data_IF_165979260927
#
_entry.id   IF_165979260927
#
_cell.length_a   1.000
_cell.length_b   1.000
_cell.length_c   1.000
_cell.angle_alpha   90.00
_cell.angle_beta   90.00
_cell.angle_gamma   90.00
#
_symmetry.space_group_name_H-M   'P 1'
#
loop_
_entity.id
_entity.type
_entity.pdbx_description
1 polymer ?
#
# COMPACT_ATOMS: atom_id res chain seq x y z
N UNK A 1 -1.40 -8.68 -26.62
CA UNK A 1 -0.52 -7.86 -25.95
C UNK A 1 -0.11 -6.66 -26.61
N UNK A 2 -0.98 -5.83 -27.33
CA UNK A 2 -1.12 -4.45 -28.42
C UNK A 2 -0.44 -2.92 -27.44
N UNK A 3 -1.25 -3.42 -26.29
CA UNK A 3 -1.69 -2.49 -25.25
C UNK A 3 -0.66 -2.35 -24.31
N UNK A 4 0.52 -2.86 -24.21
CA UNK A 4 1.48 -2.91 -23.34
C UNK A 4 2.58 -2.62 -23.77
N UNK A 5 3.51 -1.31 -23.70
CA UNK A 5 5.03 -1.26 -24.38
C UNK A 5 5.83 -0.87 -23.55
N UNK A 6 6.96 -0.60 -23.14
CA UNK A 6 7.97 0.13 -23.18
C UNK A 6 9.31 0.56 -23.69
N UNK A 7 9.71 1.87 -23.32
CA UNK A 7 10.55 2.68 -24.32
C UNK A 7 12.09 1.45 -24.07
N UNK A 8 12.18 1.05 -23.73
CA UNK A 8 13.40 0.20 -23.49
C UNK A 8 13.43 -1.09 -22.67
N UNK A 9 13.91 -2.15 -23.40
CA UNK A 9 13.55 -3.43 -22.53
C UNK A 9 14.60 -3.96 -21.60
N UNK A 10 15.68 -2.90 -21.72
CA UNK A 10 17.05 -3.23 -20.56
C UNK A 10 16.49 -2.42 -19.63
N UNK A 11 16.23 -3.20 -18.81
CA UNK A 11 15.78 -2.69 -17.30
C UNK A 11 16.90 -1.47 -16.80
N UNK A 12 16.59 -0.50 -15.91
CA UNK A 12 17.14 0.84 -15.47
C UNK A 12 17.35 -0.44 -14.07
N UNK A 13 19.38 -0.70 -13.63
CA UNK A 13 19.86 -0.82 -12.91
C UNK A 13 20.19 0.32 -11.73
N UNK A 14 19.27 0.36 -10.49
CA UNK A 14 19.51 1.59 -9.53
C UNK A 14 20.14 1.00 -8.10
N UNK A 15 21.19 1.15 -7.77
CA UNK A 15 22.35 0.54 -6.60
C UNK A 15 21.47 1.06 -5.42
N UNK A 16 21.24 -0.14 -4.43
CA UNK A 16 20.34 0.24 -3.38
C UNK A 16 21.44 0.00 -2.07
N UNK A 17 21.61 0.90 -1.33
CA UNK A 17 22.57 0.59 -0.53
C UNK A 17 22.09 0.40 1.08
N UNK A 18 22.20 -0.84 1.86
CA UNK A 18 21.88 -1.34 3.07
C UNK A 18 22.62 -1.86 3.88
N UNK A 19 23.12 -1.34 5.03
CA UNK A 19 23.23 -1.52 6.30
C UNK A 19 23.47 -2.92 7.02
N UNK A 20 24.39 -4.04 7.03
CA UNK A 20 24.50 -5.45 7.97
C UNK A 20 25.12 -4.92 8.64
N UNK A 21 24.78 -4.69 9.67
CA UNK A 21 25.27 -4.04 11.05
C UNK A 21 26.39 -2.86 10.88
N UNK A 22 27.72 -3.42 10.95
CA UNK A 22 28.95 -2.16 10.60
C UNK A 22 29.07 -2.25 8.94
N UNK A 23 28.44 -2.84 8.36
CA UNK A 23 28.77 -2.88 6.81
C UNK A 23 27.68 -2.56 5.87
N UNK A 24 28.46 -1.62 4.82
CA UNK A 24 27.46 -1.61 4.21
C UNK A 24 27.29 -2.25 2.92
N UNK A 25 26.45 -2.64 2.20
CA UNK A 25 26.08 -3.44 0.83
C UNK A 25 25.79 -2.92 0.37
N UNK A 26 25.98 -3.27 -1.12
CA UNK A 26 25.10 -2.83 -2.45
C UNK A 26 24.42 -3.95 -3.21
N UNK A 27 23.04 -3.66 -3.81
CA UNK A 27 22.41 -4.98 -4.43
C UNK A 27 22.29 -3.57 -5.10
N UNK A 28 21.26 -4.32 -6.61
CA UNK A 28 21.18 -3.55 -7.58
C UNK A 28 19.22 -4.22 -7.46
N UNK A 29 18.73 -2.71 -7.41
CA UNK A 29 17.30 -2.88 -8.10
C UNK A 29 17.37 -2.94 -9.20
N UNK A 30 16.83 -4.10 -10.24
CA UNK A 30 16.10 -3.67 -11.63
C UNK A 30 15.13 -3.42 -12.13
N UNK A 31 14.89 -2.07 -12.42
CA UNK A 31 13.52 -1.51 -12.60
C UNK A 31 12.91 -1.65 -14.15
N UNK A 32 12.16 -2.21 -14.74
CA UNK A 32 11.46 -1.91 -16.02
C UNK A 32 9.82 -1.01 -15.94
N UNK A 33 10.19 0.27 -16.57
CA UNK A 33 8.96 0.90 -16.86
C UNK A 33 8.03 0.52 -17.77
N UNK A 34 6.71 0.19 -17.87
CA UNK A 34 5.62 -0.02 -18.30
C UNK A 34 4.79 1.21 -18.75
N UNK A 35 3.82 0.69 -19.59
CA UNK A 35 2.86 2.20 -20.39
C UNK A 35 2.24 0.88 -20.63
N UNK A 36 0.74 1.50 -20.78
CA UNK A 36 -0.87 1.04 -21.72
C UNK A 36 -1.65 2.00 -22.17
N UNK A 37 -1.98 1.73 -23.08
CA UNK A 37 -2.74 2.33 -24.07
C UNK A 37 -4.35 1.74 -23.81
N UNK A 38 -4.58 0.78 -23.40
CA UNK A 38 -5.87 0.08 -23.64
C UNK A 38 -6.95 0.65 -23.09
N UNK A 39 -8.11 0.50 -23.32
CA UNK A 39 -9.55 0.82 -23.10
C UNK A 39 -9.46 0.08 -21.31
N UNK A 40 -8.78 -0.55 -20.98
CA UNK A 40 -8.90 -1.07 -19.61
C UNK A 40 -7.29 -1.67 -19.03
N UNK A 41 -6.93 -0.48 -18.77
CA UNK A 41 -5.28 -0.65 -18.43
C UNK A 41 -4.96 -1.83 -16.78
N UNK A 42 -6.21 -2.32 -16.26
CA UNK A 42 -6.11 -2.87 -15.00
C UNK A 42 -6.22 -4.25 -15.49
N UNK A 43 -6.78 -4.82 -16.45
CA UNK A 43 -6.78 -6.39 -16.74
C UNK A 43 -5.31 -6.26 -17.52
N UNK A 44 -4.71 -5.46 -17.83
CA UNK A 44 -3.24 -5.60 -19.08
C UNK A 44 -2.36 -5.79 -18.03
N UNK A 45 -2.44 -4.90 -16.81
CA UNK A 45 -1.46 -4.98 -15.79
C UNK A 45 -1.37 -6.30 -14.94
N UNK A 46 -2.73 -6.76 -14.38
CA UNK A 46 -2.98 -7.96 -14.27
C UNK A 46 -2.57 -9.15 -14.76
N UNK A 47 -2.90 -9.24 -16.24
CA UNK A 47 -2.02 -10.06 -17.27
C UNK A 47 -0.41 -9.95 -16.86
N UNK A 48 0.02 -9.21 -17.38
CA UNK A 48 1.50 -8.89 -16.93
C UNK A 48 2.15 -9.35 -15.71
N UNK A 49 1.31 -8.98 -14.86
CA UNK A 49 2.11 -9.69 -13.19
C UNK A 49 1.77 -10.99 -13.27
N UNK A 50 0.75 -11.55 -13.65
CA UNK A 50 0.60 -13.09 -13.51
C UNK A 50 1.93 -13.93 -14.43
N UNK A 51 1.63 -13.05 -16.27
CA UNK A 51 3.08 -13.73 -16.59
C UNK A 51 4.21 -13.62 -16.39
N UNK A 52 4.72 -12.69 -15.18
CA UNK A 52 6.08 -12.54 -14.62
C UNK A 52 5.93 -13.56 -13.35
N UNK A 53 4.93 -13.90 -12.65
CA UNK A 53 5.00 -14.81 -11.81
C UNK A 53 5.45 -16.23 -11.95
N UNK A 54 4.66 -16.72 -13.10
CA UNK A 54 4.85 -17.48 -14.08
C UNK A 54 6.16 -17.81 -14.17
N UNK A 55 6.55 -16.47 -15.18
CA UNK A 55 8.02 -16.52 -15.97
C UNK A 55 9.49 -16.87 -14.95
N UNK A 56 9.09 -16.16 -13.70
CA UNK A 56 10.21 -16.08 -12.67
C UNK A 56 9.56 -17.02 -11.34
N UNK A 57 8.34 -17.96 -11.44
CA UNK A 57 8.44 -18.68 -10.60
C UNK A 57 8.42 -18.35 -9.05
N UNK A 58 7.62 -17.10 -8.79
CA UNK A 58 7.39 -16.09 -7.64
C UNK A 58 6.25 -15.36 -7.92
N UNK A 59 5.83 -15.27 -6.83
CA UNK A 59 4.71 -14.25 -6.67
C UNK A 59 4.57 -12.91 -6.48
N UNK A 60 3.72 -11.96 -6.64
CA UNK A 60 4.09 -10.73 -6.52
C UNK A 60 4.11 -10.87 -4.58
N UNK A 61 5.35 -9.56 -4.54
CA UNK A 61 6.30 -9.70 -3.53
C UNK A 61 5.52 -8.50 -2.72
N UNK A 62 5.90 -7.20 -3.35
CA UNK A 62 5.23 -5.98 -2.74
C UNK A 62 4.40 -5.56 -4.44
N UNK A 63 3.33 -4.36 -3.68
CA UNK A 63 2.78 -3.75 -4.64
C UNK A 63 2.91 -2.09 -3.88
N UNK A 64 3.49 -1.47 -4.80
CA UNK A 64 3.56 0.09 -4.47
C UNK A 64 2.35 0.81 -5.03
N UNK A 65 1.02 1.46 -4.31
CA UNK A 65 0.39 2.12 -5.37
C UNK A 65 0.14 3.80 -5.09
N UNK A 66 0.78 4.87 -5.76
CA UNK A 66 0.95 5.95 -5.87
C UNK A 66 -0.82 6.18 -6.11
N UNK A 67 -1.46 6.80 -5.29
CA UNK A 67 -2.90 7.16 -5.85
C UNK A 67 -3.04 8.23 -6.35
N UNK A 68 -2.34 9.20 -6.48
CA UNK A 68 -2.84 10.22 -7.53
C UNK A 68 -1.90 9.53 -9.21
N UNK A 69 -2.46 9.12 -9.13
CA UNK A 69 -2.05 8.39 -10.90
C UNK A 69 -3.46 7.90 -11.53
N UNK A 70 -3.94 7.79 -10.62
CA UNK A 70 -5.32 6.85 -11.17
C UNK A 70 -6.99 7.31 -10.38
N UNK A 71 -7.94 7.29 -10.93
CA UNK A 71 -8.99 7.86 -10.45
C UNK A 71 -9.35 6.53 -9.24
N UNK A 72 -10.37 6.90 -8.31
CA UNK A 72 -10.16 6.12 -7.23
C UNK A 72 -11.27 4.94 -7.63
N UNK A 73 -12.18 5.08 -8.22
CA UNK A 73 -11.89 3.31 -9.17
C UNK A 73 -11.37 2.42 -9.26
N UNK A 74 -10.41 3.40 -10.07
CA UNK A 74 -8.99 2.67 -10.41
C UNK A 74 -8.44 2.29 -9.18
N UNK A 75 -7.73 2.86 -8.82
CA UNK A 75 -7.37 2.40 -7.12
C UNK A 75 -7.79 1.21 -6.48
N UNK A 76 -9.26 1.23 -6.39
CA UNK A 76 -9.77 0.15 -5.77
C UNK A 76 -10.12 -0.95 -6.32
N UNK A 77 -10.20 -1.02 -7.91
CA UNK A 77 -9.91 -2.39 -8.93
C UNK A 77 -8.54 -2.60 -8.38
N UNK A 78 -7.55 -2.10 -8.15
CA UNK A 78 -6.21 -2.17 -8.15
C UNK A 78 -5.87 -3.18 -7.00
N UNK A 79 -6.18 -2.26 -5.82
CA UNK A 79 -6.21 -2.88 -4.46
C UNK A 79 -6.70 -4.09 -4.30
N UNK A 80 -8.31 -4.42 -4.97
CA UNK A 80 -8.92 -5.96 -5.21
C UNK A 80 -8.50 -6.64 -5.89
N UNK A 81 -7.94 -6.48 -6.98
CA UNK A 81 -7.30 -7.49 -7.97
C UNK A 81 -5.85 -8.13 -7.28
N UNK A 82 -4.95 -7.23 -6.63
CA UNK A 82 -3.79 -7.85 -5.68
C UNK A 82 -3.55 -7.51 -4.65
N UNK A 83 -4.93 -7.05 -3.87
CA UNK A 83 -4.06 -7.34 -2.15
C UNK A 83 -5.17 -7.73 -1.47
N UNK A 84 -6.08 -8.74 -2.28
CA UNK A 84 -7.17 -9.50 -1.64
C UNK A 84 -6.14 -10.69 -1.62
N UNK A 85 -6.39 -11.68 -2.43
CA UNK A 85 -5.47 -13.01 -2.69
C UNK A 85 -3.64 -12.67 -2.86
N UNK A 86 -3.38 -13.75 -1.96
CA UNK A 86 -2.34 -13.95 -1.81
C UNK A 86 -1.12 -13.55 -0.67
N UNK A 87 0.22 -13.93 -1.34
CA UNK A 87 1.14 -14.13 -0.09
C UNK A 87 1.90 -12.14 0.02
N UNK A 88 1.15 -11.24 -0.42
CA UNK A 88 2.24 -10.35 -0.81
C UNK A 88 2.64 -9.73 0.72
N UNK A 89 4.25 -9.13 0.59
CA UNK A 89 5.07 -9.20 1.98
C UNK A 89 4.38 -7.79 2.41
N UNK A 90 4.36 -6.92 1.26
CA UNK A 90 4.11 -5.48 1.37
C UNK A 90 3.44 -4.55 0.36
N UNK A 91 2.17 -4.02 1.04
CA UNK A 91 1.46 -2.88 0.42
C UNK A 91 1.44 -1.90 0.52
N UNK A 92 2.14 -0.49 -0.13
CA UNK A 92 2.33 0.74 0.21
C UNK A 92 1.10 1.51 -0.84
N UNK A 93 0.89 2.26 -0.07
CA UNK A 93 -0.09 3.76 -0.51
C UNK A 93 0.51 4.62 -0.22
N UNK A 94 0.55 5.29 -1.40
CA UNK A 94 1.04 7.13 -1.29
C UNK A 94 0.09 7.43 -2.07
N UNK A 95 -0.19 8.67 -1.08
CA UNK A 95 -0.89 10.09 -1.04
C UNK A 95 -2.47 8.86 -1.05
N UNK A 96 -2.44 8.48 -0.03
CA UNK A 96 -3.72 8.50 0.45
C UNK A 96 -4.36 9.40 1.29
N UNK A 97 -4.81 10.09 0.81
CA UNK A 97 -5.81 11.37 0.98
C UNK A 97 -6.87 10.82 1.21
N UNK A 98 -8.09 11.51 2.78
CA UNK A 98 -9.17 11.30 2.85
C UNK A 98 -10.01 12.55 2.60
N UNK A 99 -10.54 12.88 1.38
CA UNK A 99 -11.31 14.12 1.19
C UNK A 99 -12.56 13.87 1.13
N UNK A 100 -12.86 12.57 1.23
CA UNK A 100 -14.95 12.08 1.21
C UNK A 100 -14.85 11.18 0.98
N UNK A 101 -16.16 10.51 1.33
CA UNK A 101 -16.45 8.92 1.26
C UNK A 101 -15.66 8.10 0.47
N UNK A 102 -15.57 8.69 -0.59
CA UNK A 102 -15.22 7.71 -1.75
C UNK A 102 -13.20 7.30 -1.39
N UNK A 103 -12.88 8.12 -0.79
CA UNK A 103 -11.60 7.83 -0.18
C UNK A 103 -11.39 7.58 0.98
N UNK A 104 -12.51 7.66 2.06
CA UNK A 104 -12.98 6.71 3.15
C UNK A 104 -12.71 5.21 2.75
N UNK A 105 -13.93 4.64 1.48
CA UNK A 105 -13.96 3.56 1.25
C UNK A 105 -12.35 3.12 0.79
N UNK A 106 -11.90 3.29 0.02
CA UNK A 106 -10.54 3.10 -0.29
C UNK A 106 -9.20 2.99 0.90
N UNK A 107 -9.29 4.03 1.79
CA UNK A 107 -8.92 3.16 2.93
C UNK A 107 -9.11 1.84 3.27
N UNK A 108 -10.43 1.86 4.18
CA UNK A 108 -11.11 0.87 4.08
C UNK A 108 -10.93 -0.16 3.93
N UNK A 109 -10.66 -0.24 2.41
CA UNK A 109 -9.86 -1.82 1.44
C UNK A 109 -8.68 -2.04 1.73
N UNK A 110 -8.27 -0.70 1.96
CA UNK A 110 -6.81 -0.61 2.25
C UNK A 110 -6.41 -1.54 3.35
N UNK A 111 -7.05 -1.35 4.44
CA UNK A 111 -7.14 -1.60 5.76
C UNK A 111 -6.98 -3.61 5.98
N UNK A 112 -7.83 -3.81 4.91
CA UNK A 112 -8.03 -5.36 4.74
C UNK A 112 -7.76 -5.77 3.85
N UNK A 113 -6.91 -5.61 2.85
CA UNK A 113 -5.16 -6.06 2.17
C UNK A 113 -4.94 -6.89 3.29
N UNK A 114 -4.50 -8.43 2.54
CA UNK A 114 -4.26 -9.53 3.03
C UNK A 114 -2.26 -9.42 2.90
N UNK A 115 -1.62 -8.43 3.81
CA UNK A 115 -0.02 -8.53 3.40
C UNK A 115 0.22 -8.82 5.28
N UNK A 116 1.33 -9.00 4.85
CA UNK A 116 2.24 -8.77 6.25
C UNK A 116 2.39 -7.61 6.38
N UNK A 117 2.38 -6.63 5.99
CA UNK A 117 3.00 -4.51 5.90
C UNK A 117 2.22 -4.09 5.06
N UNK A 118 1.56 -3.15 5.93
CA UNK A 118 1.32 -2.33 5.14
C UNK A 118 1.61 -0.78 5.37
N UNK A 119 2.08 0.47 4.17
CA UNK A 119 2.78 1.57 4.39
C UNK A 119 1.40 2.70 3.78
N UNK A 120 1.18 3.26 4.75
CA UNK A 120 0.16 4.66 4.17
C UNK A 120 1.89 5.61 4.43
N UNK A 121 2.09 6.31 2.91
CA UNK A 121 3.48 7.26 2.85
C UNK A 121 2.67 8.40 2.48
N UNK A 122 2.89 9.89 2.85
CA UNK A 122 2.35 11.34 2.27
C UNK A 122 1.09 11.14 2.35
N UNK A 123 0.22 10.45 3.66
CA UNK A 123 -1.13 10.75 3.69
C UNK A 123 -1.42 11.89 4.54
N UNK A 124 -2.85 12.31 3.98
CA UNK A 124 -3.81 13.29 5.20
C UNK A 124 -3.96 12.73 6.46
N UNK A 125 -3.52 11.67 6.60
CA UNK A 125 -4.22 10.82 7.99
C UNK A 125 -4.09 11.45 8.85
N UNK A 126 -5.14 12.27 10.13
CA UNK A 126 -4.74 12.93 10.99
C UNK A 126 -5.50 12.26 12.23
N UNK A 127 -5.54 12.96 13.54
CA UNK A 127 -5.74 12.84 14.40
C UNK A 127 -7.06 12.33 14.62
N UNK A 128 -8.02 12.84 13.58
CA UNK A 128 -9.20 11.95 13.90
C UNK A 128 -9.31 10.57 13.23
N UNK A 129 -8.96 10.65 12.27
CA UNK A 129 -8.56 9.17 11.46
C UNK A 129 -7.80 8.17 12.64
N UNK A 130 -6.64 8.90 13.14
CA UNK A 130 -5.96 7.80 14.16
C UNK A 130 -7.40 6.92 15.01
N UNK A 131 -7.88 8.22 16.00
CA UNK A 131 -8.62 7.91 16.65
C UNK A 131 -9.78 6.60 16.14
N UNK A 132 -10.01 6.90 14.78
CA UNK A 132 -11.01 5.75 14.33
C UNK A 132 -10.49 4.37 14.24
N UNK A 133 -9.11 3.99 14.08
CA UNK A 133 -8.45 2.99 13.59
C UNK A 133 -8.50 2.19 14.89
N UNK A 134 -8.21 3.39 16.16
CA UNK A 134 -7.74 2.63 17.77
C UNK A 134 -9.16 2.29 18.34
N UNK A 135 -10.38 2.60 17.75
CA UNK A 135 -11.56 2.69 18.39
C UNK A 135 -11.94 1.23 17.44
N UNK A 136 -12.01 1.13 16.26
CA UNK A 136 -11.85 -0.02 15.66
C UNK A 136 -11.25 -1.71 16.35
N UNK A 137 -10.00 -1.39 16.62
CA UNK A 137 -9.61 -1.90 17.20
C UNK A 137 -9.56 -2.33 18.33
N UNK A 138 -9.94 -1.42 19.17
CA UNK A 138 -10.77 -1.53 20.62
C UNK A 138 -11.92 -2.54 20.31
N UNK A 139 -13.00 -2.25 19.29
CA UNK A 139 -14.34 -3.22 19.24
C UNK A 139 -13.90 -4.19 18.77
N UNK A 140 -12.36 -5.00 18.50
CA UNK A 140 -12.48 -6.62 18.05
C UNK A 140 -11.83 -6.58 16.47
N UNK A 141 -11.81 -5.53 16.14
CA UNK A 141 -11.11 -5.95 14.83
C UNK A 141 -10.15 -6.67 14.61
N UNK A 142 -9.85 -7.32 13.68
CA UNK A 142 -8.66 -8.02 14.11
C UNK A 142 -8.21 -7.83 12.24
N UNK A 143 -6.95 -6.92 12.25
CA UNK A 143 -6.59 -7.20 10.22
C UNK A 143 -6.01 -8.49 9.85
N UNK A 144 -5.78 -8.11 8.77
CA UNK A 144 -4.97 -8.91 7.94
C UNK A 144 -3.12 -9.33 8.22
N UNK A 145 -3.00 -8.08 8.32
CA UNK A 145 -1.52 -8.26 8.25
C UNK A 145 -0.90 -7.55 9.91
N UNK A 146 0.16 -8.07 10.21
CA UNK A 146 1.24 -8.14 11.11
C UNK A 146 1.30 -6.72 11.53
N UNK A 147 2.12 -6.01 10.85
CA UNK A 147 2.40 -4.22 10.51
C UNK A 147 1.83 -3.46 9.94
N UNK A 148 2.16 -2.05 10.41
CA UNK A 148 1.64 -0.95 10.14
C UNK A 148 2.25 0.12 10.30
N UNK A 149 2.79 1.10 9.26
CA UNK A 149 3.35 2.01 9.23
C UNK A 149 2.46 3.53 8.59
N UNK A 150 2.09 4.18 9.78
CA UNK A 150 1.50 5.34 8.64
C UNK A 150 2.09 6.95 9.18
N UNK A 151 2.28 7.31 7.75
CA UNK A 151 2.83 9.12 7.73
C UNK A 151 1.77 10.06 7.74
N UNK A 152 1.14 10.40 8.99
CA UNK A 152 0.74 11.49 9.37
C UNK A 152 0.70 12.79 9.13
N UNK A 153 -0.24 13.27 8.65
CA UNK A 153 -0.18 15.13 7.87
C UNK A 153 -0.03 15.95 8.89
N UNK A 154 -0.22 15.64 10.56
CA UNK A 154 0.42 16.08 11.66
C UNK A 154 0.70 15.90 12.76
N UNK A 155 0.88 16.52 13.70
CA UNK A 155 1.71 15.50 15.06
C UNK A 155 0.58 14.97 15.93
N UNK A 156 0.72 13.89 15.97
CA UNK A 156 -0.25 12.65 16.44
C UNK A 156 -0.26 13.06 18.27
N UNK A 157 -1.49 13.61 19.05
CA UNK A 157 -1.95 13.92 20.29
C UNK A 157 -1.62 12.49 20.97
N UNK A 158 -1.18 11.54 20.97
CA UNK A 158 -1.52 10.04 21.97
C UNK A 158 -1.98 10.41 22.98
N UNK A 159 -2.00 11.47 24.08
CA UNK A 159 -1.71 11.74 25.22
C UNK A 159 -3.23 12.31 25.47
N UNK A 160 -3.88 13.07 24.37
CA UNK A 160 -5.19 13.33 24.70
C UNK A 160 -6.22 12.08 24.20
N UNK A 161 -5.84 11.25 23.57
CA UNK A 161 -6.21 9.91 22.68
C UNK A 161 -6.28 9.12 23.93
N UNK A 162 -5.42 8.51 24.69
CA UNK A 162 -4.84 7.49 25.99
C UNK A 162 -6.02 8.39 27.12
N UNK A 163 -6.10 9.79 27.55
CA UNK A 163 -6.65 10.47 28.28
C UNK A 163 -8.30 9.79 28.11
N UNK A 164 -8.81 10.25 26.59
CA UNK A 164 -9.96 10.23 26.85
C UNK A 164 -10.71 8.49 26.82
N UNK A 165 -9.96 7.81 26.43
CA UNK A 165 -9.88 6.02 26.84
C UNK A 165 -9.43 5.92 28.27
N UNK A 166 -8.85 6.18 28.98
CA UNK A 166 -8.50 5.91 30.30
C UNK A 166 -9.96 5.98 31.14
N UNK A 167 -10.82 7.48 30.83
CA UNK A 167 -11.73 7.41 32.12
C UNK A 167 -13.06 6.88 31.68
N UNK A 168 -13.10 6.32 30.71
CA UNK A 168 -14.29 5.23 30.56
C UNK A 168 -14.40 4.27 31.46
N UNK A 169 -13.27 3.57 31.60
CA UNK A 169 -13.13 2.70 32.86
C UNK A 169 -13.11 2.60 34.27
N UNK A 170 -13.71 3.50 34.75
CA UNK A 170 -14.02 4.04 36.37
C UNK A 170 -15.31 3.51 36.85
N UNK A 171 -16.34 3.17 35.93
CA UNK A 171 -17.74 3.59 36.34
C UNK A 171 -18.57 1.92 36.79
#
# INVERSE_FOLDING_TARGET
MKDLYTSCWTPKEDPVKFKIFWNERTCFDHNLRLFTTGPDDIEVIERWVMYLSDLFNASLNKLHLNSEYFGIEENKRIINAFGTEGSMTTFVLEHGDVKGEEDEELIQQTFDINSMKIELLESSFANNEFKIIMNKWKNGWNPNWSSMKIEFSETLDVEDFVNENLFENEV
#
